data_IF_740374526098
#
_entry.id   IF_740374526098
#
_cell.length_a   1.000
_cell.length_b   1.000
_cell.length_c   1.000
_cell.angle_alpha   90.00
_cell.angle_beta   90.00
_cell.angle_gamma   90.00
#
_symmetry.space_group_name_H-M   'P 1'
#
loop_
_entity.id
_entity.type
_entity.pdbx_description
1 polymer ?
#
# COMPACT_ATOMS: atom_id res chain seq x y z
N UNK A 1 -16.75 69.21 -21.17
CA UNK A 1 -15.64 68.61 -22.03
C UNK A 1 -15.06 67.39 -21.68
N UNK A 2 -14.70 66.58 -22.70
CA UNK A 2 -14.53 65.10 -22.52
C UNK A 2 -13.00 64.53 -21.95
N UNK A 3 -13.15 63.77 -20.58
CA UNK A 3 -12.09 63.14 -20.40
C UNK A 3 -12.30 61.74 -19.81
N UNK A 4 -11.50 61.01 -21.08
CA UNK A 4 -11.72 59.56 -21.07
C UNK A 4 -10.98 58.60 -20.17
N UNK A 5 -11.50 57.98 -19.29
CA UNK A 5 -10.40 57.36 -18.19
C UNK A 5 -10.97 55.57 -18.98
N UNK A 6 -9.55 55.10 -19.12
CA UNK A 6 -9.73 53.66 -19.89
C UNK A 6 -9.39 53.11 -18.76
N UNK A 7 -10.26 52.31 -18.87
CA UNK A 7 -9.84 50.76 -17.91
C UNK A 7 -8.49 49.84 -18.85
N UNK A 8 -7.81 49.61 -17.15
CA UNK A 8 -6.99 48.61 -18.22
C UNK A 8 -7.02 47.40 -16.97
N UNK A 9 -7.13 46.43 -17.28
CA UNK A 9 -7.36 44.99 -16.74
C UNK A 9 -6.39 44.81 -16.45
N UNK A 10 -5.94 44.56 -14.87
CA UNK A 10 -4.84 43.99 -13.98
C UNK A 10 -4.79 42.38 -14.25
N UNK A 11 -4.06 41.75 -14.77
CA UNK A 11 -3.99 40.23 -14.51
C UNK A 11 -3.23 40.08 -13.05
N UNK A 12 -4.29 39.47 -12.63
CA UNK A 12 -3.37 38.38 -11.37
C UNK A 12 -2.84 37.51 -11.84
N UNK A 13 -1.64 37.29 -11.26
CA UNK A 13 -0.53 36.35 -11.44
C UNK A 13 -0.50 35.46 -10.51
N UNK A 14 -1.35 34.78 -10.76
CA UNK A 14 -1.40 33.62 -9.63
C UNK A 14 0.28 32.94 -9.42
N UNK A 15 0.70 33.49 -8.40
CA UNK A 15 1.95 32.64 -7.42
C UNK A 15 2.06 30.86 -7.30
N UNK A 16 2.08 30.12 -8.03
CA UNK A 16 2.25 28.72 -8.19
C UNK A 16 3.39 28.59 -6.73
N UNK A 17 2.70 28.24 -5.48
CA UNK A 17 4.18 28.03 -4.49
C UNK A 17 4.22 27.04 -4.70
N UNK A 18 5.38 26.32 -5.57
CA UNK A 18 6.30 24.97 -4.88
C UNK A 18 5.86 24.69 -3.57
N UNK A 19 5.31 23.64 -3.44
CA UNK A 19 5.70 22.67 -2.09
C UNK A 19 7.40 22.14 -1.87
N UNK A 20 8.00 23.00 -1.29
CA UNK A 20 9.54 22.62 -1.15
C UNK A 20 9.09 21.22 -0.29
N UNK A 21 9.33 20.17 -0.98
CA UNK A 21 9.82 18.48 -0.99
C UNK A 21 10.85 19.25 -0.09
N UNK A 22 11.02 18.49 1.38
CA UNK A 22 11.77 18.26 2.00
C UNK A 22 13.45 17.54 1.04
N UNK A 23 14.02 18.35 0.93
CA UNK A 23 15.07 17.64 0.07
C UNK A 23 16.20 17.93 1.53
N UNK A 24 16.00 16.82 2.23
CA UNK A 24 17.05 16.19 3.59
C UNK A 24 17.91 15.80 1.74
N UNK A 25 19.21 15.55 2.58
CA UNK A 25 20.31 15.25 1.07
C UNK A 25 19.81 14.07 0.46
N UNK A 26 19.89 14.18 -0.54
CA UNK A 26 20.08 13.00 -1.31
C UNK A 26 21.24 12.32 -1.06
N UNK A 27 21.31 11.14 -0.25
CA UNK A 27 22.47 10.23 0.04
C UNK A 27 22.90 9.68 -1.20
N UNK A 28 24.06 10.34 -2.09
CA UNK A 28 25.02 10.53 -2.68
C UNK A 28 25.60 8.82 -2.41
N UNK A 29 24.89 7.75 -1.62
CA UNK A 29 25.29 6.65 -1.67
C UNK A 29 25.35 6.15 -2.91
N UNK A 30 26.18 6.21 -3.60
CA UNK A 30 26.92 5.60 -4.97
C UNK A 30 27.01 4.24 -3.61
N UNK A 31 25.62 3.40 -3.86
CA UNK A 31 25.69 1.90 -3.58
C UNK A 31 26.27 0.89 -3.53
N UNK A 32 27.44 0.78 -2.88
CA UNK A 32 28.64 -0.57 -2.98
C UNK A 32 27.61 -1.69 -2.38
N UNK A 33 27.26 -2.53 -3.80
CA UNK A 33 26.59 -3.77 -3.56
C UNK A 33 26.67 -3.95 -2.36
N UNK A 34 25.92 -4.65 -1.08
CA UNK A 34 26.08 -5.91 -0.25
C UNK A 34 25.74 -7.20 -1.40
N UNK A 35 26.86 -7.75 -0.91
CA UNK A 35 27.37 -9.34 -1.35
C UNK A 35 25.85 -9.17 -0.76
N UNK A 36 25.07 -10.40 -2.11
CA UNK A 36 23.98 -11.33 -1.90
C UNK A 36 23.86 -11.96 -0.56
N UNK A 37 22.27 -12.23 -0.29
CA UNK A 37 22.85 -12.84 1.78
C UNK A 37 23.15 -14.56 1.22
N UNK A 38 23.91 -14.53 2.00
CA UNK A 38 24.38 -15.95 2.03
C UNK A 38 23.48 -16.80 2.71
N UNK A 39 22.84 -18.08 1.89
CA UNK A 39 22.13 -19.13 2.95
C UNK A 39 22.85 -19.67 4.01
N UNK A 40 21.76 -20.61 4.93
CA UNK A 40 22.80 -20.91 5.75
C UNK A 40 23.23 -22.14 5.71
N UNK A 41 24.16 -22.70 6.43
CA UNK A 41 24.48 -24.26 6.01
C UNK A 41 23.75 -25.03 5.25
N UNK A 42 24.29 -25.65 4.06
CA UNK A 42 23.14 -26.75 3.70
C UNK A 42 21.60 -26.20 2.95
N UNK A 43 21.61 -25.01 2.35
CA UNK A 43 20.49 -24.17 1.60
C UNK A 43 21.03 -23.89 0.55
N UNK A 44 20.14 -23.36 0.15
CA UNK A 44 20.09 -23.02 -1.48
C UNK A 44 19.69 -21.68 -1.35
N UNK A 45 20.43 -21.08 -2.24
CA UNK A 45 19.76 -19.48 -2.83
C UNK A 45 19.55 -19.41 -4.38
N UNK A 46 18.11 -19.06 -5.02
CA UNK A 46 17.13 -19.39 -6.14
C UNK A 46 17.64 -17.66 -6.63
N UNK A 47 18.03 -18.04 -8.04
CA UNK A 47 18.44 -16.33 -8.79
C UNK A 47 16.85 -16.12 -9.90
N UNK A 48 16.43 -15.04 -9.73
CA UNK A 48 15.56 -14.57 -11.02
C UNK A 48 15.95 -13.36 -11.29
N UNK A 49 15.95 -13.45 -12.78
CA UNK A 49 16.67 -12.11 -13.77
C UNK A 49 16.06 -11.99 -14.73
N UNK A 50 15.78 -11.04 -15.38
CA UNK A 50 14.90 -10.68 -16.70
C UNK A 50 15.44 -11.36 -17.86
N UNK A 51 17.11 -11.28 -17.67
CA UNK A 51 17.89 -12.15 -18.50
C UNK A 51 18.35 -13.73 -18.67
N UNK A 52 17.69 -14.06 -17.37
CA UNK A 52 17.35 -15.38 -17.30
C UNK A 52 16.88 -16.21 -18.37
N UNK A 53 16.46 -17.60 -18.04
CA UNK A 53 15.93 -18.33 -18.93
C UNK A 53 14.97 -19.16 -18.18
N UNK A 54 13.80 -19.56 -17.97
CA UNK A 54 13.02 -20.75 -17.48
C UNK A 54 13.48 -22.38 -17.51
N UNK A 55 14.54 -22.50 -18.49
CA UNK A 55 14.75 -23.65 -18.83
C UNK A 55 16.13 -23.91 -17.49
N UNK A 56 16.89 -22.86 -16.99
CA UNK A 56 18.09 -22.74 -15.94
C UNK A 56 17.53 -23.57 -14.61
N UNK A 57 18.79 -23.95 -14.26
CA UNK A 57 18.81 -24.13 -12.84
C UNK A 57 18.49 -23.34 -11.41
N UNK A 58 18.48 -22.21 -11.71
CA UNK A 58 18.35 -21.22 -11.33
C UNK A 58 19.20 -20.60 -9.93
N UNK A 59 20.46 -20.80 -10.69
CA UNK A 59 21.76 -20.45 -10.10
C UNK A 59 21.71 -19.07 -10.07
N UNK A 60 23.28 -18.52 -9.67
CA UNK A 60 23.51 -16.87 -9.75
C UNK A 60 24.23 -17.28 -11.38
N UNK A 61 24.61 -18.05 -11.92
CA UNK A 61 25.05 -17.99 -13.34
C UNK A 61 24.17 -18.05 -14.48
N UNK A 62 23.43 -18.89 -14.12
CA UNK A 62 22.09 -19.04 -15.08
C UNK A 62 20.60 -19.34 -13.85
N UNK A 63 20.38 -17.92 -14.00
CA UNK A 63 19.18 -17.26 -13.05
C UNK A 63 17.74 -17.70 -14.07
N UNK A 64 16.71 -18.24 -13.69
CA UNK A 64 15.21 -17.80 -14.43
C UNK A 64 14.99 -16.48 -14.60
N UNK A 65 14.08 -16.69 -15.13
CA UNK A 65 13.25 -15.65 -15.78
C UNK A 65 12.70 -14.87 -14.97
N UNK A 66 11.46 -15.88 -14.87
CA UNK A 66 10.13 -15.40 -14.29
C UNK A 66 9.39 -16.37 -12.67
N UNK A 67 9.06 -15.09 -12.37
CA UNK A 67 8.11 -15.61 -11.02
C UNK A 67 7.52 -16.83 -11.09
N UNK A 68 6.68 -17.37 -12.52
CA UNK A 68 5.78 -18.50 -12.28
C UNK A 68 6.84 -19.48 -12.32
N UNK A 69 8.51 -19.69 -13.13
CA UNK A 69 9.10 -20.46 -12.88
C UNK A 69 9.67 -20.67 -11.31
N UNK A 70 10.21 -19.66 -10.69
CA UNK A 70 9.84 -19.65 -9.64
C UNK A 70 8.73 -20.04 -8.65
N UNK A 71 7.88 -20.09 -8.73
CA UNK A 71 6.85 -20.89 -7.77
C UNK A 71 6.31 -22.32 -8.08
N UNK A 72 7.41 -22.68 -8.82
CA UNK A 72 7.09 -24.21 -9.54
C UNK A 72 7.97 -24.81 -8.50
N UNK A 73 9.49 -24.14 -7.77
CA UNK A 73 10.18 -24.42 -7.44
C UNK A 73 9.63 -25.31 -5.63
N UNK A 74 10.12 -26.13 -5.58
CA UNK A 74 9.78 -26.67 -4.12
C UNK A 74 10.95 -26.08 -3.19
N UNK A 75 10.94 -25.36 -2.56
CA UNK A 75 11.71 -24.79 -1.40
C UNK A 75 11.73 -25.25 -0.24
N UNK A 76 12.85 -24.71 0.64
CA UNK A 76 12.72 -25.74 1.60
C UNK A 76 13.15 -24.66 2.65
N UNK A 77 13.11 -24.98 4.24
CA UNK A 77 13.54 -23.81 4.99
C UNK A 77 14.49 -23.48 5.06
N UNK A 78 15.16 -22.12 5.50
CA UNK A 78 16.44 -21.06 4.93
C UNK A 78 16.74 -21.27 3.60
N UNK A 79 15.95 -21.80 2.40
CA UNK A 79 16.51 -21.50 1.36
C UNK A 79 15.89 -20.11 1.15
N UNK A 80 16.77 -19.07 0.13
CA UNK A 80 16.63 -17.93 -0.38
C UNK A 80 16.10 -17.88 -1.97
N UNK A 81 15.04 -16.88 -2.32
CA UNK A 81 14.15 -16.32 -3.59
C UNK A 81 15.05 -15.28 -3.89
N UNK A 82 15.98 -14.79 -4.87
CA UNK A 82 16.48 -13.85 -4.82
C UNK A 82 16.34 -13.24 -6.02
N UNK A 83 15.72 -11.74 -6.46
CA UNK A 83 15.37 -10.99 -7.30
C UNK A 83 16.46 -10.07 -7.85
N UNK A 84 17.36 -9.53 -9.17
CA UNK A 84 18.38 -9.48 -9.28
C UNK A 84 17.55 -7.81 -9.41
N UNK A 85 18.31 -6.62 -8.56
CA UNK A 85 18.21 -5.41 -8.54
C UNK A 85 18.16 -5.15 -9.95
N UNK A 86 17.56 -3.42 -10.05
CA UNK A 86 17.06 -2.62 -11.01
C UNK A 86 16.66 -3.89 -12.45
N UNK A 87 15.78 -4.30 -11.86
CA UNK A 87 14.38 -4.80 -12.89
C UNK A 87 13.37 -5.28 -12.18
N UNK A 88 12.41 -5.64 -13.20
CA UNK A 88 11.17 -5.27 -12.76
C UNK A 88 10.57 -6.70 -13.34
N UNK A 89 9.51 -7.47 -12.37
CA UNK A 89 9.13 -8.56 -12.58
C UNK A 89 7.47 -8.64 -12.66
N UNK A 90 6.72 -9.74 -13.35
CA UNK A 90 5.68 -9.41 -13.00
C UNK A 90 4.86 -10.96 -12.75
N UNK A 91 4.44 -10.47 -11.79
CA UNK A 91 3.61 -11.85 -10.91
C UNK A 91 3.70 -11.44 -9.62
N UNK A 92 2.81 -12.85 -9.08
CA UNK A 92 2.63 -13.06 -7.69
C UNK A 92 3.52 -13.99 -6.91
N UNK A 93 3.99 -13.40 -5.37
CA UNK A 93 4.33 -14.86 -4.72
C UNK A 93 3.53 -15.61 -3.58
N UNK A 94 2.88 -16.83 -4.10
CA UNK A 94 1.38 -17.08 -4.03
C UNK A 94 2.25 -18.85 -2.97
N UNK A 95 2.81 -19.53 -3.38
CA UNK A 95 3.61 -20.66 -2.54
C UNK A 95 5.00 -20.32 -1.77
N UNK A 96 5.03 -19.45 -0.84
CA UNK A 96 5.78 -19.84 0.15
C UNK A 96 6.07 -21.08 0.63
N UNK A 97 6.84 -22.01 1.44
CA UNK A 97 6.72 -23.41 1.93
C UNK A 97 6.39 -22.62 4.00
N UNK A 98 5.77 -22.97 4.23
CA UNK A 98 5.69 -23.54 5.50
C UNK A 98 6.91 -24.01 6.05
N UNK A 99 8.26 -23.65 6.23
CA UNK A 99 9.80 -23.98 6.57
C UNK A 99 9.63 -24.81 7.86
N UNK A 100 9.74 -26.23 7.83
CA UNK A 100 9.82 -27.10 8.84
C UNK A 100 11.54 -26.55 9.43
N UNK A 101 11.73 -25.57 10.05
CA UNK A 101 13.28 -25.78 11.00
C UNK A 101 13.15 -24.21 10.93
N UNK A 102 14.61 -23.65 11.96
CA UNK A 102 15.20 -23.15 12.81
C UNK A 102 15.13 -21.56 12.01
N UNK A 103 15.17 -21.37 10.37
CA UNK A 103 15.52 -20.85 9.31
C UNK A 103 14.56 -20.55 8.45
N UNK A 104 14.24 -19.00 8.20
CA UNK A 104 13.34 -18.48 7.56
C UNK A 104 13.92 -18.76 5.91
N UNK A 105 12.42 -18.87 5.38
CA UNK A 105 12.69 -18.78 3.91
C UNK A 105 12.91 -17.22 3.75
N UNK A 106 13.83 -17.18 2.47
CA UNK A 106 14.18 -15.04 2.65
C UNK A 106 13.49 -15.29 1.25
N UNK A 107 12.76 -14.15 0.42
CA UNK A 107 12.45 -13.77 -0.37
C UNK A 107 13.23 -12.06 -0.45
N UNK A 108 14.17 -12.00 -1.35
CA UNK A 108 14.98 -10.27 -1.29
C UNK A 108 15.72 -10.10 -2.42
N UNK A 109 16.71 -9.47 -2.46
CA UNK A 109 17.33 -8.83 -3.79
C UNK A 109 18.83 -9.34 -3.75
N UNK A 110 19.47 -9.55 -5.24
CA UNK A 110 20.94 -9.54 -5.31
C UNK A 110 21.62 -8.54 -6.38
N UNK A 111 22.78 -8.71 -6.71
CA UNK A 111 23.31 -7.23 -7.76
C UNK A 111 23.37 -6.02 -7.12
N UNK A 112 23.45 -5.33 -8.38
CA UNK A 112 23.49 -3.69 -7.97
C UNK A 112 22.18 -2.87 -8.11
N UNK A 113 21.81 -1.34 -7.95
CA UNK A 113 20.94 -0.68 -8.29
C UNK A 113 20.08 -0.82 -7.24
N UNK A 114 18.46 -0.37 -8.11
CA UNK A 114 17.84 0.14 -6.95
C UNK A 114 16.83 -1.37 -6.91
N UNK A 115 16.08 -1.37 -6.21
CA UNK A 115 15.39 -2.56 -5.09
C UNK A 115 14.50 -3.46 -6.43
N UNK A 116 14.30 -4.84 -6.70
CA UNK A 116 13.81 -5.37 -8.03
C UNK A 116 12.44 -4.75 -7.50
N UNK A 117 11.59 -4.53 -8.46
CA UNK A 117 10.07 -4.43 -8.59
C UNK A 117 9.77 -5.85 -9.06
N UNK A 118 8.94 -6.33 -7.67
CA UNK A 118 7.55 -7.18 -7.99
C UNK A 118 6.08 -6.04 -8.68
N UNK A 119 5.41 -6.74 -9.32
CA UNK A 119 4.24 -6.00 -9.43
C UNK A 119 3.57 -6.71 -10.40
N UNK A 120 2.13 -6.47 -10.39
CA UNK A 120 0.96 -7.30 -11.02
C UNK A 120 0.21 -6.56 -12.01
N UNK A 121 0.87 -5.46 -12.60
CA UNK A 121 0.60 -4.39 -13.59
C UNK A 121 0.25 -5.45 -14.73
N UNK A 122 -0.99 -4.69 -15.63
CA UNK A 122 -0.70 -5.26 -16.91
C UNK A 122 -0.40 -3.73 -18.03
N UNK A 123 0.40 -3.63 -18.49
CA UNK A 123 0.93 -2.80 -19.67
C UNK A 123 0.38 -2.44 -20.72
N UNK A 124 -0.94 -1.38 -21.08
CA UNK A 124 -1.70 -0.98 -21.82
C UNK A 124 -1.39 -0.43 -23.08
N UNK A 125 -0.03 -0.96 -23.28
CA UNK A 125 0.76 -0.55 -24.65
C UNK A 125 0.76 -0.74 -26.12
N UNK A 126 -0.84 -1.87 -26.49
CA UNK A 126 -1.31 -2.34 -27.64
C UNK A 126 -2.26 -1.10 -28.05
N UNK A 127 -2.12 -0.35 -28.83
CA UNK A 127 -2.91 0.46 -29.32
C UNK A 127 -3.88 -0.23 -29.97
N UNK A 128 -3.67 -0.90 -30.86
CA UNK A 128 -4.88 -1.68 -31.68
C UNK A 128 -6.15 -2.51 -30.84
N UNK A 129 -5.60 -2.82 -29.93
CA UNK A 129 -6.25 -3.61 -28.79
C UNK A 129 -7.51 -3.06 -28.37
N UNK A 130 -7.62 -1.64 -28.32
CA UNK A 130 -9.07 -0.83 -28.14
C UNK A 130 -9.85 -0.02 -29.12
N UNK A 131 -10.71 -0.89 -28.78
CA UNK A 131 -12.54 -0.21 -29.69
C UNK A 131 -13.19 0.55 -28.92
N UNK A 132 -13.64 1.84 -29.83
CA UNK A 132 -14.69 2.38 -29.56
C UNK A 132 -16.00 2.07 -28.84
N UNK A 133 -16.45 2.16 -27.95
CA UNK A 133 -17.93 1.10 -27.97
C UNK A 133 -19.17 2.34 -27.59
N UNK A 134 -18.62 3.59 -26.98
CA UNK A 134 -19.35 4.97 -27.31
C UNK A 134 -19.02 5.79 -27.45
N UNK A 135 -18.84 7.25 -28.19
CA UNK A 135 -18.06 8.75 -28.05
C UNK A 135 -16.99 8.80 -26.97
N UNK A 136 -15.76 9.03 -27.00
CA UNK A 136 -14.82 8.52 -25.75
C UNK A 136 -14.70 7.66 -24.87
N UNK A 137 -15.90 6.53 -24.74
CA UNK A 137 -15.60 5.25 -24.32
C UNK A 137 -14.89 4.10 -25.28
N UNK A 138 -13.37 4.07 -24.39
CA UNK A 138 -12.80 2.68 -25.23
C UNK A 138 -13.05 1.22 -24.10
N UNK A 139 -12.49 0.51 -24.95
CA UNK A 139 -12.68 -0.51 -24.16
C UNK A 139 -11.55 -1.90 -24.86
N UNK A 140 -10.97 -2.32 -23.73
CA UNK A 140 -9.74 -3.18 -23.64
C UNK A 140 -10.03 -4.58 -22.75
N UNK A 141 -9.98 -5.42 -23.73
CA UNK A 141 -10.17 -6.83 -22.93
C UNK A 141 -8.90 -7.48 -22.36
N UNK A 142 -9.10 -7.25 -20.97
CA UNK A 142 -7.71 -7.62 -20.33
C UNK A 142 -7.17 -9.60 -20.09
N UNK A 143 -9.03 -10.15 -20.15
CA UNK A 143 -8.56 -11.44 -20.23
C UNK A 143 -7.69 -12.15 -21.48
N UNK A 144 -7.64 -11.31 -22.12
CA UNK A 144 -6.93 -11.38 -23.50
C UNK A 144 -5.53 -11.04 -23.52
N UNK A 145 -4.13 -11.69 -22.76
CA UNK A 145 -2.81 -11.45 -23.12
C UNK A 145 -2.16 -10.55 -24.07
N UNK A 146 -2.98 -10.87 -25.65
CA UNK A 146 -1.97 -10.54 -26.78
C UNK A 146 -2.67 -8.83 -26.46
N UNK A 147 -3.93 -8.58 -25.32
CA UNK A 147 -3.87 -6.95 -25.46
C UNK A 147 -3.03 -6.36 -25.02
N UNK A 148 -2.23 -7.14 -24.09
CA UNK A 148 -1.46 -5.72 -23.23
C UNK A 148 -0.14 -6.92 -23.00
N UNK A 149 1.18 -6.18 -22.77
CA UNK A 149 2.28 -6.46 -21.80
C UNK A 149 2.31 -7.05 -20.60
N UNK A 150 3.33 -7.00 -19.64
CA UNK A 150 3.34 -7.25 -17.91
C UNK A 150 2.79 -8.41 -17.57
N UNK A 151 1.87 -8.68 -16.56
CA UNK A 151 1.39 -9.80 -15.46
C UNK A 151 0.04 -10.14 -16.49
N UNK A 152 -0.19 -11.12 -16.94
CA UNK A 152 -0.66 -11.90 -17.95
C UNK A 152 -2.27 -12.77 -17.22
N UNK A 153 -2.12 -13.22 -16.17
CA UNK A 153 -3.52 -13.64 -15.36
C UNK A 153 -4.57 -13.28 -15.81
N UNK A 154 -5.91 -14.02 -15.18
CA UNK A 154 -6.86 -13.17 -16.11
C UNK A 154 -7.40 -12.81 -14.62
N UNK A 155 -8.23 -11.51 -15.06
CA UNK A 155 -8.67 -10.84 -14.07
C UNK A 155 -8.96 -9.30 -14.45
N UNK A 156 -10.37 -8.99 -14.60
CA UNK A 156 -10.73 -7.10 -14.95
C UNK A 156 -10.59 -6.31 -13.87
N UNK A 157 -10.78 -6.76 -12.46
CA UNK A 157 -11.52 -6.23 -11.19
C UNK A 157 -10.24 -5.65 -11.09
N UNK A 158 -9.83 -3.80 -11.65
CA UNK A 158 -8.79 -3.01 -11.47
C UNK A 158 -9.03 -2.32 -10.88
N UNK A 159 -7.95 -1.97 -9.41
CA UNK A 159 -7.85 -0.72 -8.51
C UNK A 159 -8.09 0.30 -9.31
N UNK A 160 -6.67 0.63 -10.13
CA UNK A 160 -6.35 1.59 -10.62
C UNK A 160 -5.82 1.69 -11.97
N UNK A 161 -5.76 2.95 -12.43
CA UNK A 161 -4.90 3.05 -13.81
C UNK A 161 -3.56 3.96 -13.50
N UNK A 162 -2.48 4.17 -14.02
CA UNK A 162 -1.17 4.76 -13.88
C UNK A 162 -0.83 5.22 -15.27
N UNK A 163 -0.20 6.38 -14.92
CA UNK A 163 0.89 7.14 -16.10
C UNK A 163 1.43 7.71 -15.54
N UNK A 164 3.10 7.21 -15.39
CA UNK A 164 3.94 7.90 -15.20
C UNK A 164 3.93 7.18 -13.65
N UNK A 165 4.39 8.69 -12.74
CA UNK A 165 3.75 8.53 -11.03
C UNK A 165 2.37 8.77 -11.08
N UNK A 166 1.69 9.25 -11.68
CA UNK A 166 0.08 9.84 -11.93
C UNK A 166 -1.08 8.73 -11.28
N UNK A 167 -1.72 8.24 -10.46
CA UNK A 167 -2.81 7.38 -10.26
C UNK A 167 -4.06 8.19 -10.66
N UNK A 168 -5.01 7.09 -11.64
CA UNK A 168 -6.28 7.69 -11.77
C UNK A 168 -6.91 6.45 -10.91
N UNK A 169 -7.48 6.73 -9.69
CA UNK A 169 -7.84 5.93 -9.02
C UNK A 169 -9.95 6.34 -9.47
N UNK A 170 -10.47 6.77 -9.99
CA UNK A 170 -11.41 7.38 -10.47
C UNK A 170 -12.37 5.95 -11.16
N UNK A 171 -12.41 4.83 -10.03
CA UNK A 171 -13.16 3.36 -10.60
C UNK A 171 -14.80 3.89 -10.21
N UNK A 172 -15.67 3.27 -11.51
CA UNK A 172 -17.01 3.60 -11.01
C UNK A 172 -17.33 2.20 -11.39
N UNK A 173 -19.06 2.17 -10.71
CA UNK A 173 -19.66 0.82 -10.51
C UNK A 173 -20.76 0.67 -11.73
N UNK A 174 -20.71 1.26 -12.51
CA UNK A 174 -21.07 1.14 -13.91
C UNK A 174 -20.60 2.19 -15.08
N UNK A 175 -21.12 1.41 -16.32
CA UNK A 175 -20.56 1.94 -17.42
C UNK A 175 -21.19 2.91 -17.71
N UNK A 176 -22.41 3.33 -17.12
CA UNK A 176 -23.07 4.67 -17.58
C UNK A 176 -22.65 5.97 -16.25
N UNK A 177 -21.86 5.27 -15.33
CA UNK A 177 -21.21 6.64 -14.19
C UNK A 177 -19.53 7.47 -15.09
N UNK A 178 -19.76 6.73 -16.18
CA UNK A 178 -18.31 7.27 -16.87
C UNK A 178 -18.67 9.00 -17.38
N UNK A 179 -17.83 10.11 -16.54
CA UNK A 179 -18.39 11.49 -17.05
C UNK A 179 -17.01 12.33 -16.89
N UNK A 180 -15.90 12.18 -16.17
CA UNK A 180 -14.44 12.66 -16.33
C UNK A 180 -13.36 11.78 -16.90
N UNK A 181 -12.31 12.42 -18.17
CA UNK A 181 -11.85 12.04 -18.46
C UNK A 181 -10.55 10.87 -17.55
N UNK A 182 -10.15 9.68 -17.85
CA UNK A 182 -9.64 9.07 -16.67
C UNK A 182 -10.89 8.16 -15.84
N UNK A 183 -12.02 8.59 -16.12
CA UNK A 183 -12.83 7.38 -15.01
C UNK A 183 -12.88 6.10 -15.95
N UNK A 184 -12.81 5.14 -15.06
CA UNK A 184 -13.13 3.70 -15.73
C UNK A 184 -14.27 2.92 -14.99
N UNK A 185 -14.28 1.58 -15.72
CA UNK A 185 -15.51 0.74 -14.92
C UNK A 185 -14.56 -0.68 -15.71
N UNK A 186 -14.70 -1.58 -15.31
CA UNK A 186 -14.84 -2.86 -15.57
C UNK A 186 -16.23 -3.75 -15.59
N UNK A 187 -16.06 -4.56 -16.36
CA UNK A 187 -17.67 -5.81 -16.38
C UNK A 187 -16.79 -6.99 -16.09
N UNK A 188 -15.63 -7.05 -15.23
CA UNK A 188 -15.47 -8.38 -15.04
C UNK A 188 -14.66 -9.27 -15.89
N UNK A 189 -14.50 -8.92 -17.13
CA UNK A 189 -13.63 -9.24 -18.75
C UNK A 189 -13.14 -8.23 -18.96
N UNK A 190 -13.52 -7.29 -19.57
CA UNK A 190 -12.96 -5.59 -19.96
C UNK A 190 -12.98 -4.60 -19.28
N UNK A 191 -11.71 -3.69 -19.72
CA UNK A 191 -11.66 -2.24 -18.73
C UNK A 191 -12.56 -1.28 -20.10
N UNK A 192 -13.12 -0.39 -19.37
CA UNK A 192 -13.84 0.52 -19.67
C UNK A 192 -13.16 1.84 -19.36
N UNK A 193 -12.65 3.00 -20.39
CA UNK A 193 -12.11 4.46 -20.39
C UNK A 193 -12.63 5.25 -20.55
N UNK A 194 -13.13 6.53 -20.10
CA UNK A 194 -13.33 7.41 -20.60
C UNK A 194 -12.00 8.23 -20.81
N UNK A 195 -12.01 8.57 -22.25
CA UNK A 195 -10.85 9.20 -23.14
C UNK A 195 -10.97 9.83 -23.79
N UNK A 196 -10.70 10.86 -24.51
CA UNK A 196 -10.97 11.99 -25.83
C UNK A 196 -10.50 11.44 -27.25
N UNK A 197 -9.14 10.65 -26.86
CA UNK A 197 -8.48 9.46 -28.11
C UNK A 197 -8.16 8.23 -27.15
N UNK A 198 -7.62 7.52 -28.19
CA UNK A 198 -6.84 6.11 -27.86
C UNK A 198 -6.38 5.97 -26.44
N UNK A 199 -6.21 5.47 -25.42
CA UNK A 199 -5.39 5.40 -24.29
C UNK A 199 -4.32 5.50 -24.43
N UNK A 200 -3.74 4.15 -24.94
CA UNK A 200 -2.51 3.78 -25.27
C UNK A 200 -1.87 5.02 -25.97
N UNK A 201 -2.20 5.84 -26.84
CA UNK A 201 -2.02 6.51 -27.82
C UNK A 201 -1.93 8.08 -26.80
N UNK A 202 -2.18 7.81 -26.09
CA UNK A 202 -2.43 9.77 -25.09
C UNK A 202 -1.42 9.14 -23.91
N UNK A 203 -1.30 7.89 -23.24
CA UNK A 203 -0.55 7.24 -22.43
C UNK A 203 0.38 6.07 -22.54
N UNK A 204 1.31 5.89 -23.78
CA UNK A 204 2.21 5.22 -24.04
C UNK A 204 2.29 4.06 -22.40
N UNK A 205 2.63 4.53 -21.49
CA UNK A 205 2.94 4.09 -20.66
C UNK A 205 1.89 3.70 -19.51
N UNK A 206 0.36 3.67 -19.76
CA UNK A 206 -0.70 3.35 -19.56
C UNK A 206 -0.76 2.36 -18.69
N UNK A 207 -0.67 2.31 -17.52
CA UNK A 207 -0.91 0.37 -16.54
C UNK A 207 -2.20 1.03 -16.22
N UNK A 208 -2.78 -0.41 -15.86
CA UNK A 208 -3.84 -0.94 -14.81
C UNK A 208 -3.44 -2.06 -14.03
N UNK A 209 -3.64 -1.76 -12.89
CA UNK A 209 -3.62 -2.87 -11.72
C UNK A 209 -4.60 -3.70 -11.00
N UNK A 210 -4.49 -4.68 -11.42
CA UNK A 210 -5.73 -5.60 -11.39
C UNK A 210 -5.79 -6.31 -9.95
N UNK A 211 -6.97 -6.57 -9.18
CA UNK A 211 -6.76 -7.30 -7.90
C UNK A 211 -5.98 -8.10 -8.14
N UNK A 212 -5.13 -8.47 -6.58
CA UNK A 212 -4.56 -9.75 -6.31
C UNK A 212 -3.83 -9.75 -4.82
N UNK A 213 -2.68 -10.02 -5.27
CA UNK A 213 -2.15 -10.07 -3.66
C UNK A 213 -0.53 -10.54 -4.35
N UNK A 214 0.39 -9.19 -4.01
CA UNK A 214 2.08 -9.44 -4.50
C UNK A 214 3.00 -10.30 -4.02
N UNK A 215 2.68 -10.89 -2.79
CA UNK A 215 3.26 -11.89 -1.90
C UNK A 215 1.98 -11.85 -0.75
N UNK A 216 1.93 -13.28 -0.77
CA UNK A 216 0.78 -14.31 0.30
C UNK A 216 1.74 -15.18 1.08
N UNK A 217 1.80 -14.84 2.56
CA UNK A 217 3.09 -14.95 3.31
C UNK A 217 2.27 -16.07 3.96
N UNK A 218 3.47 -17.08 4.06
CA UNK A 218 3.02 -18.42 5.05
C UNK A 218 4.11 -18.47 6.76
N UNK A 219 4.01 -18.75 7.47
CA UNK A 219 5.26 -18.91 8.26
C UNK A 219 6.50 -19.45 8.00
N UNK A 220 7.07 -18.58 8.74
CA UNK A 220 8.35 -18.29 9.37
C UNK A 220 8.87 -17.90 7.35
N UNK A 221 8.59 -16.59 6.97
CA UNK A 221 9.30 -15.90 5.86
C UNK A 221 9.81 -15.01 6.16
N UNK A 222 10.65 -14.50 5.32
CA UNK A 222 11.73 -13.00 5.74
C UNK A 222 11.44 -12.75 3.99
N UNK A 223 10.93 -11.37 4.21
CA UNK A 223 10.71 -10.88 2.85
C UNK A 223 11.68 -9.07 2.81
N UNK A 224 12.60 -8.77 2.46
CA UNK A 224 13.75 -8.28 2.25
C UNK A 224 14.44 -7.27 1.44
N UNK A 225 13.84 -6.10 1.06
CA UNK A 225 15.20 -4.98 0.00
C UNK A 225 14.20 -5.39 -1.33
N UNK A 226 12.70 -5.00 -1.19
CA UNK A 226 12.60 -5.24 -2.43
C UNK A 226 11.31 -4.05 -2.75
N UNK A 227 10.65 -3.62 -4.09
CA UNK A 227 9.87 -3.00 -4.26
C UNK A 227 8.61 -3.47 -4.70
N UNK A 228 7.31 -3.52 -4.13
CA UNK A 228 6.02 -4.09 -4.38
C UNK A 228 4.78 -2.62 -4.60
N UNK A 229 4.48 -3.05 -6.19
CA UNK A 229 3.75 -1.96 -6.54
C UNK A 229 2.07 -2.35 -7.82
N UNK A 230 1.93 -1.54 -7.92
CA UNK A 230 0.77 -2.12 -8.83
C UNK A 230 -0.28 -3.20 -8.63
N UNK A 231 -0.54 -3.03 -7.78
CA UNK A 231 -1.54 -4.42 -7.45
C UNK A 231 -2.81 -3.73 -7.33
N UNK A 232 -4.31 -4.24 -7.78
CA UNK A 232 -5.41 -3.55 -7.08
C UNK A 232 -5.89 -4.38 -5.30
N UNK A 233 -5.36 -5.12 -5.24
CA UNK A 233 -5.46 -6.01 -3.95
C UNK A 233 -4.47 -5.77 -2.48
N UNK A 234 -3.75 -6.50 -2.37
CA UNK A 234 -3.23 -6.29 -1.46
C UNK A 234 -1.30 -6.61 -1.70
N UNK A 235 -0.36 -5.85 -0.84
CA UNK A 235 1.23 -5.98 -1.35
C UNK A 235 1.04 -7.18 -0.41
N UNK A 236 1.44 -7.19 0.71
CA UNK A 236 1.81 -8.64 1.59
C UNK A 236 0.65 -9.09 2.22
N UNK A 237 -0.12 -10.46 2.72
CA UNK A 237 -0.63 -10.91 3.29
C UNK A 237 -0.67 -12.14 4.15
N UNK A 238 -1.04 -12.12 5.18
CA UNK A 238 -1.23 -13.28 6.00
C UNK A 238 -2.04 -14.51 5.35
N UNK A 239 -1.29 -15.31 4.89
CA UNK A 239 -2.43 -16.57 4.06
C UNK A 239 -3.24 -17.56 4.86
N UNK A 240 -1.94 -17.86 5.95
CA UNK A 240 -2.45 -19.27 6.73
C UNK A 240 -3.20 -18.91 7.70
N UNK A 241 -3.76 -19.59 8.78
CA UNK A 241 -4.40 -19.44 9.58
C UNK A 241 -3.75 -20.35 10.94
N UNK A 242 -2.59 -20.42 11.39
CA UNK A 242 -1.92 -19.08 11.87
C UNK A 242 -0.99 -18.76 11.06
N UNK A 243 -0.23 -17.29 10.40
CA UNK A 243 0.97 -17.13 10.08
C UNK A 243 1.48 -17.01 11.10
N UNK A 244 2.96 -17.02 11.26
CA UNK A 244 3.84 -17.31 12.53
C UNK A 244 5.70 -17.07 11.92
N UNK A 245 6.13 -16.14 12.70
CA UNK A 245 7.58 -16.43 12.96
C UNK A 245 7.74 -15.05 11.11
N UNK A 246 7.26 -14.25 11.33
CA UNK A 246 7.62 -13.60 9.98
C UNK A 246 8.07 -12.38 9.72
N UNK A 247 9.45 -11.87 9.18
CA UNK A 247 10.14 -10.36 9.41
C UNK A 247 10.01 -9.96 7.57
N UNK A 248 9.61 -8.51 7.76
CA UNK A 248 9.28 -7.58 6.53
C UNK A 248 10.13 -6.82 6.51
N UNK A 249 10.95 -6.65 5.85
CA UNK A 249 12.25 -5.41 6.14
C UNK A 249 12.82 -4.40 5.06
N UNK A 250 12.83 -3.27 5.17
CA UNK A 250 13.88 -2.58 4.01
C UNK A 250 13.12 -2.25 2.81
N UNK A 251 11.80 -2.86 2.14
CA UNK A 251 10.83 -2.61 1.54
C UNK A 251 10.15 -1.58 1.06
N UNK A 252 10.25 -1.08 -0.04
CA UNK A 252 9.30 -0.22 -0.72
C UNK A 252 8.10 -0.63 -1.21
N UNK A 253 6.73 -0.08 -0.54
CA UNK A 253 5.38 -0.49 -0.87
C UNK A 253 4.71 0.32 -1.14
N UNK A 254 3.87 0.55 -2.45
CA UNK A 254 3.00 1.75 -2.60
C UNK A 254 1.95 1.51 -3.62
N UNK A 255 1.33 2.14 -4.23
CA UNK A 255 0.19 2.16 -5.42
C UNK A 255 -0.38 0.43 -5.16
N UNK A 256 -1.27 0.99 -4.50
CA UNK A 256 -1.82 -0.62 -3.95
C UNK A 256 -3.44 -0.11 -3.47
N UNK A 257 -3.66 -1.59 -4.04
CA UNK A 257 -5.38 -1.34 -3.75
C UNK A 257 -6.62 -1.08 -4.50
N UNK A 258 -7.48 -0.81 -4.06
CA UNK A 258 -8.96 0.08 -4.82
C UNK A 258 -9.50 -0.99 -6.05
N UNK A 259 -9.10 -1.92 -5.81
CA UNK A 259 -10.53 -2.89 -6.93
C UNK A 259 -11.32 -3.47 -5.75
N UNK A 260 -12.50 -3.88 -6.13
CA UNK A 260 -13.88 -4.20 -5.67
C UNK A 260 -13.64 -5.32 -4.37
N UNK A 261 -13.95 -5.58 -3.38
CA UNK A 261 -14.15 -6.62 -2.87
C UNK A 261 -15.10 -7.57 -3.24
N UNK A 262 -14.97 -8.57 -3.72
CA UNK A 262 -16.03 -9.32 -4.25
C UNK A 262 -16.46 -10.26 -3.04
N UNK A 263 -18.03 -10.82 -2.63
CA UNK A 263 -18.18 -11.19 -1.83
C UNK A 263 -18.73 -9.94 -0.55
N UNK A 264 -18.75 -9.25 -0.87
CA UNK A 264 -18.82 -8.34 0.61
C UNK A 264 -19.97 -6.91 0.54
N UNK A 265 -20.52 -7.04 0.91
CA UNK A 265 -21.80 -6.13 1.44
C UNK A 265 -22.27 -5.85 -0.50
N UNK A 266 -22.31 -4.91 -1.09
CA UNK A 266 -22.80 -4.85 -2.28
C UNK A 266 -21.93 -5.13 -3.55
N UNK A 267 -21.01 -5.97 -3.37
CA UNK A 267 -19.48 -5.91 -4.16
C UNK A 267 -19.25 -4.74 -5.00
N UNK A 268 -19.15 -3.55 -4.03
CA UNK A 268 -18.26 -2.45 -4.89
C UNK A 268 -17.20 -1.46 -3.64
N UNK A 269 -17.35 -2.09 -2.39
CA UNK A 269 -16.87 -1.60 -1.61
C UNK A 269 -15.17 -1.95 -2.20
N UNK A 270 -14.37 -1.13 -1.96
CA UNK A 270 -12.90 -1.17 -2.21
C UNK A 270 -12.14 -1.48 -1.34
N UNK A 271 -10.86 -1.92 -1.05
CA UNK A 271 -10.32 -2.44 -0.56
C UNK A 271 -8.16 -2.61 -0.48
N UNK A 272 -7.56 -2.85 0.07
CA UNK A 272 -6.62 -3.25 -0.49
C UNK A 272 -4.86 -2.60 0.12
N UNK A 273 -4.43 -3.37 1.21
CA UNK A 273 -3.75 -2.75 1.85
C UNK A 273 -1.91 -3.28 1.69
N UNK A 274 -0.89 -2.14 2.34
CA UNK A 274 0.47 -2.59 2.03
C UNK A 274 0.78 -3.90 3.00
N UNK A 275 0.31 -3.89 3.87
CA UNK A 275 0.72 -5.33 5.10
C UNK A 275 -0.02 -5.49 5.49
N UNK A 276 -0.89 -6.79 5.53
CA UNK A 276 -1.65 -7.06 6.33
C UNK A 276 -1.68 -8.49 7.24
N UNK A 277 -1.70 -8.58 8.67
CA UNK A 277 -1.88 -9.62 9.43
C UNK A 277 -3.29 -9.93 9.60
N UNK A 278 -3.76 -10.85 8.52
CA UNK A 278 -5.16 -11.42 8.72
C UNK A 278 -5.37 -12.56 9.95
N UNK A 279 -6.76 -12.17 10.06
CA UNK A 279 -6.97 -13.23 11.08
C UNK A 279 -6.23 -13.72 12.25
N UNK A 280 -5.27 -14.99 12.36
CA UNK A 280 -4.32 -15.33 13.32
C UNK A 280 -2.77 -15.58 12.69
N UNK A 281 -2.30 -14.11 13.48
CA UNK A 281 -0.91 -13.91 13.15
C UNK A 281 0.23 -14.13 14.82
N UNK A 282 1.29 -14.42 14.20
CA UNK A 282 2.28 -14.29 15.90
C UNK A 282 3.91 -13.89 15.46
N UNK A 283 4.32 -13.47 16.55
CA UNK A 283 5.71 -13.37 16.41
C UNK A 283 6.12 -12.21 14.83
N UNK A 284 5.37 -11.26 14.64
CA UNK A 284 5.47 -10.81 13.17
C UNK A 284 6.46 -9.08 13.83
N UNK A 285 7.93 -9.05 12.59
CA UNK A 285 8.42 -8.12 13.04
C UNK A 285 8.38 -7.12 11.65
N UNK A 286 7.66 -6.40 11.45
CA UNK A 286 7.77 -5.45 10.17
C UNK A 286 9.02 -3.44 10.51
N UNK A 287 9.81 -3.65 9.52
CA UNK A 287 10.52 -3.01 10.03
C UNK A 287 11.14 -1.96 8.90
N UNK A 288 11.65 -1.07 8.80
CA UNK A 288 12.36 -0.05 8.05
C UNK A 288 12.17 -0.11 6.76
N UNK A 289 10.46 -0.35 6.64
CA UNK A 289 9.70 -0.15 5.36
C UNK A 289 9.06 1.31 4.79
N UNK A 290 9.48 1.64 3.54
CA UNK A 290 8.71 2.87 3.39
C UNK A 290 7.27 1.97 2.50
N UNK A 291 5.93 2.72 3.06
CA UNK A 291 4.75 2.61 2.60
C UNK A 291 3.92 3.42 2.10
N UNK A 292 3.21 3.61 0.82
CA UNK A 292 2.69 4.89 0.54
C UNK A 292 1.85 4.68 -0.37
N UNK A 293 0.86 6.14 -0.63
CA UNK A 293 -0.20 5.60 -1.88
C UNK A 293 -0.85 4.08 -1.47
N UNK A 294 -1.40 4.05 -0.71
CA UNK A 294 -2.22 2.52 -0.34
C UNK A 294 -3.38 3.33 -0.65
N UNK A 295 -4.13 2.44 -0.85
CA UNK A 295 -6.34 2.94 -1.23
C UNK A 295 -6.91 2.59 0.32
N UNK A 296 -6.27 1.63 1.04
CA UNK A 296 -6.66 1.31 2.19
C UNK A 296 -5.39 1.61 3.59
N UNK A 297 -4.77 0.89 4.19
CA UNK A 297 -4.42 0.91 5.28
C UNK A 297 -2.27 0.59 5.08
N UNK A 298 -1.89 1.25 5.11
CA UNK A 298 -0.03 0.76 5.11
C UNK A 298 0.25 -0.15 5.75
N UNK A 299 -0.39 -0.65 7.41
CA UNK A 299 -0.29 -1.77 7.71
C UNK A 299 -1.40 -1.72 8.66
N UNK A 300 -1.71 -3.37 9.08
CA UNK A 300 -2.96 -3.80 9.47
C UNK A 300 -3.06 -4.58 10.43
N UNK A 301 -3.53 -4.95 11.62
CA UNK A 301 -3.84 -6.30 12.10
C UNK A 301 -5.47 -6.19 11.89
N UNK A 302 -6.08 -7.42 11.22
CA UNK A 302 -7.65 -7.64 10.92
C UNK A 302 -7.84 -9.28 10.74
N UNK A 303 -9.15 -9.23 11.43
CA UNK A 303 -9.92 -10.39 11.15
C UNK A 303 -10.42 -10.92 12.47
N UNK A 304 -10.88 -12.23 12.28
CA UNK A 304 -11.56 -12.94 13.26
C UNK A 304 -10.73 -13.80 14.60
N UNK A 305 -9.02 -14.03 13.68
CA UNK A 305 -8.34 -15.05 14.16
C UNK A 305 -7.96 -14.34 15.64
N UNK A 306 -6.23 -14.67 15.99
CA UNK A 306 -6.05 -14.50 17.37
C UNK A 306 -4.57 -13.71 16.58
N UNK A 307 -4.28 -12.42 17.29
CA UNK A 307 -2.99 -12.20 17.21
C UNK A 307 -1.88 -11.84 17.77
N UNK A 308 -0.69 -12.16 18.10
CA UNK A 308 0.14 -11.91 19.04
C UNK A 308 1.53 -11.60 19.02
N UNK A 309 2.07 -10.70 19.60
CA UNK A 309 3.66 -10.40 19.23
C UNK A 309 3.78 -9.91 18.07
N UNK A 310 3.23 -9.01 17.95
CA UNK A 310 3.59 -8.04 16.69
C UNK A 310 4.30 -6.72 16.93
N UNK A 311 5.06 -6.75 16.02
CA UNK A 311 6.28 -5.22 16.63
C UNK A 311 6.37 -4.74 15.00
N UNK A 312 5.82 -3.40 14.75
CA UNK A 312 6.18 -2.68 13.62
C UNK A 312 7.01 -1.34 14.29
N UNK A 313 8.02 -1.18 13.67
CA UNK A 313 9.16 -0.07 14.25
C UNK A 313 9.75 0.16 12.87
N UNK A 314 10.32 1.88 12.88
CA UNK A 314 11.27 1.97 12.25
C UNK A 314 10.99 2.64 10.74
N UNK A 315 9.39 1.94 10.63
CA UNK A 315 8.84 2.85 9.04
C UNK A 315 8.79 3.72 9.30
N UNK A 316 8.48 3.71 7.41
CA UNK A 316 7.87 5.48 7.01
C UNK A 316 6.87 5.16 6.35
N UNK A 317 5.40 5.43 7.13
CA UNK A 317 3.96 5.12 6.26
C UNK A 317 3.62 6.99 5.90
N UNK A 318 3.46 7.05 4.94
CA UNK A 318 3.01 7.95 4.47
C UNK A 318 1.86 8.31 3.08
N UNK A 319 0.93 9.27 3.51
CA UNK A 319 0.20 9.19 2.12
C UNK A 319 -0.78 8.20 1.93
N UNK A 320 -0.83 7.32 2.81
CA UNK A 320 -2.20 6.59 2.87
C UNK A 320 -3.80 6.87 3.23
N UNK A 321 -4.47 6.00 2.77
CA UNK A 321 -6.05 6.38 3.23
C UNK A 321 -5.97 6.30 5.16
N UNK A 322 -5.23 5.19 5.07
CA UNK A 322 -4.99 4.78 6.78
C UNK A 322 -3.12 4.64 6.93
N UNK A 323 -2.93 5.24 7.60
CA UNK A 323 -1.26 4.73 8.03
C UNK A 323 -1.45 3.68 9.09
N UNK A 324 -2.55 3.18 9.89
CA UNK A 324 -2.62 2.01 10.93
C UNK A 324 -4.34 1.87 10.92
N UNK A 325 -4.03 0.57 10.72
CA UNK A 325 -5.75 0.06 11.09
C UNK A 325 -5.97 -1.34 12.16
N UNK A 326 -6.92 -1.08 12.64
CA UNK A 326 -6.91 -2.28 13.61
C UNK A 326 -8.44 -2.54 13.95
N UNK A 327 -9.13 -4.12 13.48
CA UNK A 327 -9.97 -4.01 14.46
C UNK A 327 -10.23 -6.12 14.29
N UNK A 328 -11.77 -6.34 15.11
CA UNK A 328 -11.12 -7.64 15.61
C UNK A 328 -12.43 -8.19 15.46
N UNK A 329 -12.75 -9.09 15.05
CA UNK A 329 -14.78 -9.72 14.90
C UNK A 329 -15.24 -11.06 15.44
N UNK A 330 -14.45 -11.49 16.65
CA UNK A 330 -14.48 -12.45 17.03
C UNK A 330 -14.51 -12.61 18.45
N UNK A 331 -15.46 -12.39 19.63
CA UNK A 331 -14.92 -12.54 20.78
C UNK A 331 -14.00 -13.67 21.03
N UNK A 332 -12.66 -13.62 21.90
CA UNK A 332 -11.67 -14.34 22.40
C UNK A 332 -10.55 -14.70 21.44
N UNK A 333 -11.18 -14.36 20.25
CA UNK A 333 -9.89 -13.65 19.33
C UNK A 333 -9.38 -12.77 20.03
N UNK A 334 -8.35 -11.94 19.41
CA UNK A 334 -7.97 -10.57 19.74
C UNK A 334 -6.57 -10.06 19.47
N UNK A 335 -6.34 -8.85 19.70
CA UNK A 335 -4.55 -8.35 19.53
C UNK A 335 -4.13 -8.56 21.23
N UNK A 336 -2.98 -9.17 20.95
CA UNK A 336 -2.27 -9.41 22.07
C UNK A 336 -0.47 -8.88 21.90
N UNK A 337 0.22 -7.77 22.91
CA UNK A 337 1.27 -7.62 22.65
C UNK A 337 1.79 -7.01 20.99
N UNK A 338 0.89 -6.08 20.67
CA UNK A 338 1.11 -5.25 19.51
C UNK A 338 1.70 -3.85 19.84
N UNK A 339 2.77 -4.04 19.74
CA UNK A 339 4.04 -2.37 19.32
C UNK A 339 4.02 -2.02 18.58
N UNK A 340 3.66 -0.80 18.24
CA UNK A 340 3.88 0.06 17.11
C UNK A 340 4.66 1.35 17.72
N UNK A 341 6.31 1.30 17.00
CA UNK A 341 7.02 1.74 17.67
C UNK A 341 8.08 2.35 16.92
N UNK A 342 8.61 3.79 17.28
CA UNK A 342 9.47 4.27 16.66
C UNK A 342 9.39 4.62 15.07
N UNK A 343 8.21 4.72 14.41
CA UNK A 343 7.93 5.07 13.26
C UNK A 343 7.55 6.31 13.01
N UNK A 344 7.73 6.95 11.46
CA UNK A 344 7.62 7.83 10.82
C UNK A 344 6.31 7.93 10.21
N UNK A 345 5.25 8.32 10.55
CA UNK A 345 3.78 8.59 10.12
C UNK A 345 3.00 9.91 9.54
N UNK A 346 3.42 9.72 8.64
CA UNK A 346 2.80 11.53 7.62
C UNK A 346 1.69 11.33 7.20
N UNK A 347 1.06 12.50 6.82
CA UNK A 347 0.05 12.51 5.64
C UNK A 347 -1.37 11.88 5.33
N UNK A 348 -1.40 10.74 7.09
CA UNK A 348 -2.84 9.75 6.79
C UNK A 348 -4.02 10.58 7.27
N UNK A 349 -4.73 9.89 6.04
CA UNK A 349 -5.85 10.41 5.65
C UNK A 349 -5.77 10.81 3.96
N UNK A 350 -4.96 10.63 3.46
CA UNK A 350 -4.28 11.27 2.49
C UNK A 350 -3.80 10.30 0.84
N UNK A 351 -3.14 10.78 0.39
CA UNK A 351 -3.21 10.03 -1.05
C UNK A 351 -3.95 9.69 -1.91
N UNK A 352 -3.81 9.28 -3.06
CA UNK A 352 -4.56 8.66 -4.27
C UNK A 352 -6.14 7.42 -3.32
N UNK A 353 -5.65 7.22 -2.58
CA UNK A 353 -6.74 6.19 -1.94
C UNK A 353 -7.41 7.33 -1.51
N UNK A 354 -7.33 8.17 -0.49
CA UNK A 354 -8.25 8.99 0.40
C UNK A 354 -8.88 9.71 -0.52
N UNK A 355 -8.10 10.05 -1.78
CA UNK A 355 -8.77 11.09 -3.02
C UNK A 355 -10.18 10.22 -3.76
N UNK A 356 -9.86 8.44 -3.36
CA UNK A 356 -10.67 8.16 -4.62
C UNK A 356 -12.02 7.29 -3.58
N UNK A 357 -11.69 7.27 -2.37
CA UNK A 357 -12.99 6.67 -1.60
C UNK A 357 -14.04 7.52 -1.61
N UNK A 358 -15.43 6.62 -1.49
CA UNK A 358 -16.36 7.33 -0.96
C UNK A 358 -16.53 7.82 0.22
N UNK A 359 -16.21 6.89 1.23
CA UNK A 359 -16.35 7.09 2.68
C UNK A 359 -14.97 8.64 3.43
N UNK A 360 -15.53 9.48 3.14
CA UNK A 360 -14.72 10.45 3.11
C UNK A 360 -14.25 10.83 4.71
N UNK A 361 -15.34 10.71 5.63
CA UNK A 361 -15.42 10.41 7.19
C UNK A 361 -14.35 9.89 7.46
N UNK A 362 -13.68 8.56 7.02
CA UNK A 362 -13.19 7.35 8.07
C UNK A 362 -11.68 7.77 7.65
N UNK A 363 -11.12 8.92 6.67
CA UNK A 363 -9.78 9.17 6.52
C UNK A 363 -9.39 9.28 7.58
N UNK A 364 -7.98 9.06 8.08
CA UNK A 364 -7.14 8.97 9.22
C UNK A 364 -5.80 8.13 9.37
N UNK A 365 -4.99 8.85 10.16
CA UNK A 365 -3.81 8.33 10.31
C UNK A 365 -3.86 7.35 11.15
N UNK A 366 -4.74 6.79 12.03
CA UNK A 366 -5.10 5.59 12.77
C UNK A 366 -6.83 5.64 12.86
N UNK A 367 -7.11 4.34 12.06
CA UNK A 367 -8.72 3.56 12.65
C UNK A 367 -8.72 2.28 13.01
N UNK A 368 -9.89 2.23 13.82
CA UNK A 368 -10.51 0.91 14.47
C UNK A 368 -11.99 0.86 14.24
N UNK A 369 -12.11 -0.57 13.99
CA UNK A 369 -13.31 -0.94 13.64
C UNK A 369 -13.64 -2.31 14.84
N UNK A 370 -14.83 -2.69 14.63
CA UNK A 370 -15.73 -4.15 15.39
C UNK A 370 -14.12 -4.18 16.35
N UNK A 371 -14.46 -4.20 17.92
CA UNK A 371 -13.50 -3.98 18.82
C UNK A 371 -13.67 -5.08 20.11
N UNK A 372 -13.60 -6.48 19.19
CA UNK A 372 -13.90 -7.82 19.79
C UNK A 372 -12.70 -7.76 21.00
N UNK A 373 -13.05 -8.13 22.14
CA UNK A 373 -11.92 -8.15 23.14
C UNK A 373 -11.52 -9.62 23.33
N UNK A 374 -10.04 -9.63 23.88
CA UNK A 374 -9.02 -8.87 24.04
C UNK A 374 -8.22 -8.24 23.49
N UNK A 375 -7.76 -7.29 23.94
CA UNK A 375 -6.95 -6.19 22.94
C UNK A 375 -5.68 -5.43 23.84
N UNK A 376 -4.79 -5.95 23.36
CA UNK A 376 -3.17 -5.08 24.00
C UNK A 376 -2.44 -4.67 22.91
N UNK A 377 -2.51 -3.17 21.97
CA UNK A 377 -2.20 -2.45 21.37
C UNK A 377 -1.72 -1.41 21.83
N UNK A 378 -0.10 -1.14 21.68
CA UNK A 378 0.55 -0.35 22.42
C UNK A 378 1.00 0.98 20.60
N UNK A 379 1.04 2.03 21.25
CA UNK A 379 1.27 2.94 19.63
C UNK A 379 1.93 4.13 20.64
N UNK A 380 3.86 4.33 20.41
CA UNK A 380 4.14 5.11 21.25
C UNK A 380 5.45 5.44 20.48
N UNK A 381 5.96 5.85 21.06
CA UNK A 381 7.07 6.80 20.57
C UNK A 381 7.47 7.00 19.16
N UNK A 382 6.56 7.25 18.50
CA UNK A 382 6.11 7.54 17.00
C UNK A 382 6.31 9.30 16.57
N UNK A 383 6.88 9.51 15.56
CA UNK A 383 6.78 10.82 15.35
C UNK A 383 4.82 10.86 14.42
N UNK A 384 4.32 11.82 14.25
CA UNK A 384 2.95 11.99 13.52
C UNK A 384 2.72 13.16 12.72
N UNK A 385 2.78 13.17 11.74
CA UNK A 385 2.76 14.57 10.74
C UNK A 385 2.09 14.57 10.04
N UNK A 386 1.43 15.97 9.98
CA UNK A 386 -0.04 16.26 9.05
C UNK A 386 -1.49 15.03 9.24
N UNK A 387 -2.22 15.16 8.78
CA UNK A 387 -2.96 14.83 8.65
C UNK A 387 -4.06 15.22 7.26
N UNK A 388 -4.58 14.28 6.51
CA UNK A 388 -5.60 14.61 5.65
C UNK A 388 -7.08 14.38 5.91
N UNK A 389 -7.25 13.55 6.94
CA UNK A 389 -8.13 13.32 7.81
C UNK A 389 -8.27 13.36 8.93
N UNK A 390 -8.77 12.84 9.69
CA UNK A 390 -8.48 13.05 11.37
C UNK A 390 -7.46 12.19 12.11
N UNK A 391 -7.06 12.70 12.64
CA UNK A 391 -5.80 11.81 13.55
C UNK A 391 -6.24 10.53 13.78
N UNK A 392 -7.40 10.29 14.94
CA UNK A 392 -8.17 8.60 14.58
C UNK A 392 -9.54 8.88 13.79
N UNK A 393 -9.91 7.56 13.74
CA UNK A 393 -10.94 7.25 13.36
C UNK A 393 -11.37 6.03 14.43
N UNK A 394 -12.64 5.99 14.95
CA UNK A 394 -13.33 4.75 15.67
C UNK A 394 -14.55 4.62 15.43
N UNK A 395 -14.62 3.71 15.16
CA UNK A 395 -16.05 3.16 14.57
C UNK A 395 -16.73 2.02 15.74
N UNK A 396 -17.36 2.21 16.57
CA UNK A 396 -18.58 3.03 16.98
C UNK A 396 -17.76 4.73 17.60
N UNK A 397 -18.21 5.77 17.01
CA UNK A 397 -17.60 6.88 17.63
C UNK A 397 -17.58 7.00 19.53
N UNK A 398 -16.74 6.66 19.87
CA UNK A 398 -15.94 6.64 21.62
C UNK A 398 -14.79 6.95 21.68
N UNK A 399 -15.00 7.04 23.71
CA UNK A 399 -13.25 7.14 23.50
C UNK A 399 -12.44 5.52 23.15
N UNK A 400 -11.18 5.94 23.67
CA UNK A 400 -9.91 5.49 23.00
C UNK A 400 -10.56 3.95 23.50
N UNK A 401 -10.49 3.10 22.12
CA UNK A 401 -10.92 1.41 22.54
C UNK A 401 -10.05 0.60 23.41
N UNK A 402 -10.81 0.10 24.44
CA UNK A 402 -10.27 -0.88 25.76
C UNK A 402 -8.73 -2.03 25.45
N UNK A 403 -8.06 -1.10 26.10
CA UNK A 403 -6.48 -2.16 24.86
C UNK A 403 -5.70 -1.39 23.94
N UNK A 404 -6.11 -0.38 23.54
CA UNK A 404 -5.68 0.36 22.44
C UNK A 404 -5.16 1.80 23.14
N UNK A 405 -3.52 1.67 23.57
CA UNK A 405 -3.12 2.89 24.22
C UNK A 405 -1.98 3.72 23.44
N UNK A 406 -2.52 4.89 23.63
CA UNK A 406 -1.72 5.60 22.82
C UNK A 406 -0.53 6.83 23.47
N UNK A 407 0.96 6.42 24.11
CA UNK A 407 2.00 7.34 24.21
C UNK A 407 2.81 7.82 24.28
N UNK A 408 3.41 8.48 24.60
CA UNK A 408 4.78 9.21 24.09
C UNK A 408 5.44 9.50 22.70
N UNK A 409 3.54 9.82 22.09
CA UNK A 409 4.40 9.57 20.46
C UNK A 409 4.37 11.58 19.96
N UNK A 410 5.15 12.10 19.21
CA UNK A 410 5.30 13.36 18.83
C UNK A 410 4.34 13.72 17.51
N UNK A 411 3.61 14.53 18.15
CA UNK A 411 2.47 14.89 16.94
C UNK A 411 2.26 16.29 16.82
N UNK A 412 2.87 16.39 15.23
CA UNK A 412 2.43 17.44 14.94
C UNK A 412 1.61 17.85 13.69
N UNK A 413 0.32 18.49 13.64
CA UNK A 413 -1.00 18.35 12.69
C UNK A 413 -1.13 19.82 12.36
N UNK A 414 -2.03 19.88 11.30
CA UNK A 414 -2.34 21.27 10.48
C UNK A 414 -3.33 21.84 11.78
N UNK A 415 -3.15 23.20 11.69
CA UNK A 415 -4.69 23.90 13.15
C UNK A 415 -5.68 23.21 11.83
N UNK A 416 -6.87 23.49 13.09
CA UNK A 416 -8.04 23.01 12.75
C UNK A 416 -7.91 21.14 11.92
N UNK A 417 -7.03 20.29 11.96
CA UNK A 417 -7.28 18.85 11.93
C UNK A 417 -7.88 18.59 13.20
N UNK A 418 -8.92 17.82 12.75
CA UNK A 418 -10.14 17.17 13.51
C UNK A 418 -9.01 15.69 14.52
N UNK A 419 -8.90 15.73 15.71
CA UNK A 419 -8.53 15.05 16.62
C UNK A 419 -8.77 13.51 16.66
N UNK A 420 -10.23 13.10 16.47
CA UNK A 420 -11.06 12.29 16.16
C UNK A 420 -12.34 12.80 15.50
N UNK A 421 -12.61 11.81 14.49
CA UNK A 421 -13.70 11.97 13.54
C UNK A 421 -14.94 12.17 14.44
N UNK A 422 -15.91 12.61 14.49
CA UNK A 422 -17.77 12.60 15.50
C UNK A 422 -17.31 13.23 16.72
N UNK A 423 -15.81 13.86 17.13
CA UNK A 423 -15.76 14.20 18.60
C UNK A 423 -15.38 16.21 17.91
N UNK A 424 -15.39 17.31 19.06
CA UNK A 424 -15.41 18.10 18.68
C UNK A 424 -14.38 19.24 18.61
N UNK A 425 -13.83 17.87 19.07
CA UNK A 425 -11.86 18.59 18.94
C UNK A 425 -10.78 18.55 17.98
N UNK A 426 -9.99 19.81 17.93
CA UNK A 426 -9.15 19.93 16.61
C UNK A 426 -7.85 19.54 17.58
N UNK A 427 -6.47 19.64 16.81
CA UNK A 427 -5.60 19.44 17.28
C UNK A 427 -5.03 20.77 18.09
N UNK A 428 -5.94 22.15 17.72
CA UNK A 428 -6.01 23.27 18.55
C UNK A 428 -6.31 22.93 20.20
N UNK A 429 -7.42 21.86 20.25
CA UNK A 429 -7.98 21.62 21.44
C UNK A 429 -6.83 20.07 22.15
N UNK A 430 -5.91 19.15 21.39
CA UNK A 430 -5.37 18.45 21.86
C UNK A 430 -5.17 18.06 22.94
N UNK A 431 -4.46 18.61 23.93
CA UNK A 431 -4.67 18.45 25.29
C UNK A 431 -6.12 18.24 25.58
N UNK A 432 -7.45 18.70 25.73
CA UNK A 432 -8.74 18.48 26.44
C UNK A 432 -9.05 17.37 25.44
N UNK A 433 -8.94 17.22 24.71
CA UNK A 433 -9.22 16.17 23.67
C UNK A 433 -8.53 14.61 24.25
N UNK A 434 -7.18 14.73 24.29
CA UNK A 434 -5.93 13.66 25.04
C UNK A 434 -6.70 13.64 26.59
N UNK A 435 -7.27 14.32 27.53
CA UNK A 435 -7.51 14.18 28.76
C UNK A 435 -9.03 13.81 28.79
N UNK A 436 -9.87 14.07 27.78
CA UNK A 436 -11.02 13.72 27.79
C UNK A 436 -11.22 12.16 27.07
N UNK A 437 -10.48 12.22 26.49
CA UNK A 437 -10.36 10.33 26.15
C UNK A 437 -9.18 9.59 27.02
N UNK A 438 -8.66 10.00 28.15
CA UNK A 438 -7.60 9.23 28.62
C UNK A 438 -6.53 8.56 27.86
N UNK A 439 -6.20 9.40 26.94
CA UNK A 439 -5.38 8.81 26.22
C UNK A 439 -3.62 9.67 25.77
N UNK A 440 -2.68 9.45 24.66
CA UNK A 440 -1.68 10.06 24.55
C UNK A 440 -1.32 10.67 25.60
N UNK A 441 -0.76 9.53 26.93
CA UNK A 441 0.09 10.37 28.10
C UNK A 441 1.95 10.47 27.56
N UNK A 442 2.25 11.39 28.29
CA UNK A 442 3.87 11.31 28.01
C UNK A 442 3.92 12.27 26.14
N UNK A 443 2.69 12.58 25.33
CA UNK A 443 2.99 12.47 24.33
C UNK A 443 3.51 14.01 24.11
N UNK A 444 3.69 14.78 23.15
CA UNK A 444 4.00 15.53 22.31
C UNK A 444 3.14 16.51 21.33
N UNK A 445 2.21 17.71 21.37
CA UNK A 445 1.12 18.49 20.38
C UNK A 445 1.66 19.28 19.94
N UNK A 446 1.98 19.51 18.88
CA UNK A 446 2.64 20.73 18.07
C UNK A 446 1.42 21.06 16.84
N UNK A 447 1.01 22.33 16.90
CA UNK A 447 0.51 22.99 15.97
C UNK A 447 1.33 23.38 14.59
N UNK A 448 0.90 22.64 13.35
CA UNK A 448 1.34 23.61 12.44
C UNK A 448 0.86 24.36 11.84
N UNK A 449 1.73 25.71 11.08
CA UNK A 449 0.57 26.47 10.38
C UNK A 449 -0.30 26.17 9.33
N UNK A 450 -1.42 26.58 9.50
CA UNK A 450 -1.95 26.24 8.06
C UNK A 450 -1.38 26.17 6.53
N UNK A 451 -1.81 25.46 5.30
CA UNK A 451 -0.99 25.28 4.35
C UNK A 451 -1.09 27.26 3.56
#
# INVERSE_FOLDING_TARGET
MLVVVLLLVGLAIAGAHSMQRSTGPASDDASAALPPPKPPPGRVAFHVSPDGDDANPGTLDRPWKSIARAMAQNYTAGDQLLFRRDAVYFGSIDRVPTPDGDHRFLIGAYGLGAKPVITNAKILNVPAAWTTTAPNVWRIDLNDPATHGGWTDAGANIGFLATGNVIHGAKKAALTDLRAPWDFFDDGTALYVLSPGNPTTLAPDLRAAPDAVLIRLHSNTEVDGIELRECGGHAIRGQDDPVVNVRITNDDIHHIGGSFLIGYADDKVRYGNGIECLDSCANWVVQGNEVYEVYDSAFTCQGSGTTTDIRVTKNSFHDNSHNLEFWTAQPGGGLHHVLIDDNDLADGGGGWGGAARPDKENRAQLTSYGWDLPADVVVTKNRITRASGAYVYHAPVASSPAGLVFSDNDIALVSGTPMQYGQPYTIDDAAAWAQANRTEAGSTFRVLPGP
#
